data_IF_074189863403
#
_entry.id   IF_074189863403
#
_cell.length_a   1.000
_cell.length_b   1.000
_cell.length_c   1.000
_cell.angle_alpha   90.00
_cell.angle_beta   90.00
_cell.angle_gamma   90.00
#
_symmetry.space_group_name_H-M   'P 1'
#
loop_
_entity.id
_entity.type
_entity.pdbx_description
1 polymer ?
#
# COMPACT_ATOMS: atom_id res chain seq x y z
N UNK A 1 -2.61 -18.94 -22.71
CA UNK A 1 -2.22 -20.74 -22.25
C UNK A 1 -0.53 -20.40 -22.30
N UNK A 2 -0.55 -20.76 -20.63
CA UNK A 2 1.20 -20.49 -20.86
C UNK A 2 1.96 -21.47 -21.57
N UNK A 3 2.79 -20.48 -22.00
CA UNK A 3 3.89 -22.08 -23.17
C UNK A 3 4.60 -22.84 -22.44
N UNK A 4 4.37 -23.99 -23.34
CA UNK A 4 4.93 -25.56 -22.39
C UNK A 4 6.73 -25.28 -22.34
N UNK A 5 6.79 -24.43 -20.80
CA UNK A 5 8.36 -24.87 -20.51
C UNK A 5 8.86 -25.82 -20.12
N UNK A 6 9.54 -26.33 -21.07
CA UNK A 6 10.17 -27.98 -20.61
C UNK A 6 10.83 -27.69 -19.02
N UNK A 7 10.74 -28.89 -18.08
CA UNK A 7 11.44 -28.72 -16.96
C UNK A 7 13.10 -28.65 -16.84
N UNK A 8 13.82 -28.28 -16.15
CA UNK A 8 14.99 -27.44 -16.10
C UNK A 8 16.33 -28.35 -16.82
N UNK A 9 16.90 -27.37 -17.28
CA UNK A 9 18.38 -28.27 -18.04
C UNK A 9 17.87 -29.53 -18.99
N UNK A 10 17.08 -29.33 -20.08
CA UNK A 10 16.28 -29.47 -21.27
C UNK A 10 15.79 -28.29 -22.27
N UNK A 11 16.26 -28.70 -23.42
CA UNK A 11 15.99 -27.46 -24.47
C UNK A 11 14.94 -28.14 -25.29
N UNK A 12 14.25 -27.48 -25.96
CA UNK A 12 12.71 -27.27 -26.64
C UNK A 12 13.07 -27.59 -27.98
N UNK A 13 12.76 -28.68 -28.78
CA UNK A 13 12.69 -29.09 -30.07
C UNK A 13 11.58 -27.54 -30.60
N UNK A 14 11.81 -27.45 -31.83
CA UNK A 14 10.70 -26.13 -32.46
C UNK A 14 9.23 -27.49 -32.34
N UNK A 15 8.94 -28.50 -32.72
CA UNK A 15 7.86 -29.77 -32.87
C UNK A 15 7.69 -29.80 -30.98
N UNK A 16 8.15 -28.78 -30.08
CA UNK A 16 8.00 -28.81 -28.75
C UNK A 16 8.52 -30.22 -27.91
N UNK A 17 9.22 -31.02 -28.46
CA UNK A 17 9.96 -32.35 -27.97
C UNK A 17 10.99 -31.82 -26.69
N UNK A 18 11.19 -32.20 -25.87
CA UNK A 18 12.10 -31.64 -24.58
C UNK A 18 13.58 -32.93 -25.05
N UNK A 19 14.86 -32.06 -25.20
CA UNK A 19 15.83 -32.98 -24.97
C UNK A 19 16.81 -32.76 -23.71
N UNK A 20 17.80 -33.18 -23.56
CA UNK A 20 18.81 -32.55 -22.46
C UNK A 20 19.90 -31.08 -23.44
N UNK A 21 20.00 -30.60 -22.41
CA UNK A 21 20.62 -29.40 -22.74
C UNK A 21 21.87 -29.69 -23.47
N UNK A 22 22.48 -31.00 -23.48
CA UNK A 22 23.74 -31.14 -23.46
C UNK A 22 23.63 -31.90 -24.93
N UNK A 23 22.99 -32.59 -25.27
CA UNK A 23 22.40 -33.03 -26.40
C UNK A 23 22.22 -32.06 -27.90
N UNK A 24 22.01 -30.51 -27.45
CA UNK A 24 21.69 -30.07 -28.41
C UNK A 24 23.44 -29.22 -28.95
N UNK A 25 23.77 -29.14 -30.30
CA UNK A 25 24.42 -28.95 -30.78
C UNK A 25 25.96 -30.59 -30.66
N UNK A 26 25.82 -31.30 -30.72
CA UNK A 26 26.54 -32.43 -29.99
C UNK A 26 26.54 -33.36 -31.80
N UNK A 27 26.36 -32.67 -32.99
CA UNK A 27 26.30 -33.67 -34.23
C UNK A 27 25.11 -35.08 -34.44
N UNK A 28 24.61 -35.16 -33.20
CA UNK A 28 23.35 -36.04 -33.39
C UNK A 28 21.98 -35.73 -33.37
N UNK A 29 20.91 -36.22 -34.00
CA UNK A 29 19.64 -35.60 -34.14
C UNK A 29 18.67 -36.14 -33.66
N UNK A 30 18.75 -35.67 -32.11
CA UNK A 30 18.29 -36.02 -30.86
C UNK A 30 16.35 -35.28 -30.73
N UNK A 31 16.48 -34.07 -31.91
CA UNK A 31 15.02 -33.73 -32.12
C UNK A 31 14.50 -34.57 -33.39
N UNK A 32 13.40 -34.66 -33.67
CA UNK A 32 12.82 -35.22 -34.97
C UNK A 32 12.65 -34.44 -35.62
N UNK A 33 12.45 -32.82 -35.85
CA UNK A 33 13.10 -31.93 -36.91
C UNK A 33 13.72 -31.08 -37.24
N UNK A 34 14.98 -31.94 -36.55
CA UNK A 34 16.63 -31.70 -36.74
C UNK A 34 16.62 -30.01 -35.69
N UNK A 35 15.99 -29.46 -35.10
CA UNK A 35 15.84 -28.15 -34.58
C UNK A 35 17.13 -27.83 -33.37
N UNK A 36 17.78 -28.81 -33.50
CA UNK A 36 18.96 -29.24 -31.96
C UNK A 36 19.89 -29.24 -33.14
N UNK A 37 20.43 -29.73 -33.84
CA UNK A 37 21.71 -29.23 -34.71
C UNK A 37 21.27 -28.42 -35.91
N UNK A 38 20.76 -27.39 -36.14
CA UNK A 38 20.48 -26.42 -36.90
C UNK A 38 20.90 -25.31 -36.40
N UNK A 39 21.63 -24.27 -37.34
CA UNK A 39 21.99 -22.94 -36.95
C UNK A 39 23.13 -22.79 -35.50
N UNK A 40 23.87 -23.83 -35.14
CA UNK A 40 24.89 -24.25 -34.52
C UNK A 40 25.81 -23.36 -34.44
N UNK A 41 26.64 -22.93 -33.47
CA UNK A 41 27.82 -22.55 -33.48
C UNK A 41 27.56 -20.63 -34.47
N UNK A 42 26.82 -20.40 -34.70
CA UNK A 42 26.44 -19.17 -35.10
C UNK A 42 26.11 -18.35 -33.87
N UNK A 43 26.71 -17.08 -34.23
CA UNK A 43 26.95 -15.88 -33.27
C UNK A 43 25.75 -14.72 -33.90
N UNK A 44 24.45 -14.64 -34.03
CA UNK A 44 23.65 -13.44 -34.26
C UNK A 44 24.09 -12.44 -33.36
N UNK A 45 24.41 -12.67 -32.06
CA UNK A 45 25.22 -11.20 -31.55
C UNK A 45 26.07 -10.10 -32.06
N UNK A 46 27.11 -10.68 -33.27
CA UNK A 46 28.22 -10.22 -34.32
C UNK A 46 27.47 -8.74 -34.58
N UNK A 47 26.48 -9.55 -34.91
CA UNK A 47 25.61 -8.36 -36.19
C UNK A 47 24.35 -7.91 -35.83
N UNK A 48 24.46 -6.75 -35.45
CA UNK A 48 23.34 -5.82 -34.82
C UNK A 48 21.81 -5.58 -35.73
N UNK A 49 22.01 -5.88 -37.18
CA UNK A 49 21.37 -6.50 -38.46
C UNK A 49 20.53 -7.67 -38.05
N UNK A 50 20.75 -8.86 -37.25
CA UNK A 50 20.19 -9.93 -37.54
C UNK A 50 20.05 -10.01 -36.21
N UNK A 51 20.79 -9.37 -35.10
CA UNK A 51 19.94 -9.88 -33.87
C UNK A 51 18.74 -8.78 -33.46
N UNK A 52 19.04 -7.18 -33.91
CA UNK A 52 18.07 -6.28 -33.77
C UNK A 52 17.50 -6.23 -32.44
N UNK A 53 18.59 -6.61 -31.44
CA UNK A 53 18.02 -6.70 -29.54
C UNK A 53 18.76 -5.24 -29.59
N UNK A 54 17.46 -4.55 -28.62
CA UNK A 54 17.49 -3.18 -28.15
C UNK A 54 18.32 -3.34 -27.62
N UNK A 55 18.85 -3.93 -26.48
CA UNK A 55 19.71 -4.11 -25.27
C UNK A 55 20.52 -5.17 -25.67
N UNK A 56 20.54 -6.33 -24.92
CA UNK A 56 21.54 -7.02 -24.42
C UNK A 56 21.11 -8.52 -25.20
N UNK A 57 22.14 -8.86 -26.23
CA UNK A 57 21.55 -10.30 -27.09
C UNK A 57 22.50 -11.07 -26.11
N UNK A 58 22.10 -12.31 -26.45
CA UNK A 58 22.29 -13.78 -25.35
C UNK A 58 22.77 -14.09 -26.35
N UNK A 59 23.79 -14.74 -27.13
CA UNK A 59 23.86 -16.15 -27.58
C UNK A 59 23.28 -17.47 -27.09
N UNK A 60 23.09 -18.33 -27.71
CA UNK A 60 22.46 -19.75 -27.52
C UNK A 60 23.33 -20.71 -28.71
N UNK A 61 23.00 -21.46 -27.73
CA UNK A 61 23.81 -22.96 -28.56
C UNK A 61 23.17 -22.63 -30.23
N UNK A 62 21.72 -22.52 -30.47
CA UNK A 62 21.11 -22.76 -31.88
C UNK A 62 20.61 -21.41 -32.59
N UNK A 63 20.64 -20.41 -31.67
CA UNK A 63 19.83 -19.42 -32.22
C UNK A 63 20.68 -17.96 -30.87
N UNK A 64 20.18 -17.08 -30.60
CA UNK A 64 20.24 -15.93 -29.79
C UNK A 64 18.99 -15.55 -29.14
N UNK A 65 18.88 -14.76 -27.89
CA UNK A 65 18.03 -13.64 -27.09
C UNK A 65 18.30 -12.58 -27.02
N UNK A 66 16.95 -11.71 -27.19
CA UNK A 66 17.38 -10.78 -26.32
C UNK A 66 17.19 -10.44 -24.88
N UNK A 67 17.49 -9.64 -24.32
CA UNK A 67 17.43 -9.38 -22.80
C UNK A 67 17.68 -7.94 -22.55
N UNK A 68 16.88 -7.29 -21.59
CA UNK A 68 16.61 -5.79 -21.19
C UNK A 68 17.34 -5.74 -19.91
N UNK A 69 18.33 -4.63 -19.86
CA UNK A 69 18.74 -4.21 -18.60
C UNK A 69 17.80 -4.20 -17.45
N UNK A 70 18.24 -4.48 -16.17
CA UNK A 70 17.35 -4.02 -15.05
C UNK A 70 16.40 -2.44 -15.02
N UNK A 71 15.24 -2.55 -14.64
CA UNK A 71 13.81 -1.32 -14.79
C UNK A 71 13.67 -1.69 -16.25
N UNK A 72 13.85 -2.69 -17.04
CA UNK A 72 12.73 -2.82 -18.09
C UNK A 72 13.05 -4.12 -18.35
N UNK A 73 11.12 -4.17 -19.37
CA UNK A 73 10.55 -5.67 -19.85
C UNK A 73 10.55 -5.63 -21.30
N UNK A 74 11.13 -7.16 -21.64
CA UNK A 74 11.01 -7.70 -22.88
C UNK A 74 9.55 -7.30 -23.58
N UNK A 75 9.55 -6.50 -24.67
CA UNK A 75 8.07 -6.45 -25.53
C UNK A 75 7.43 -7.25 -26.15
N UNK A 76 6.32 -7.96 -26.93
CA UNK A 76 6.18 -8.83 -27.48
C UNK A 76 6.53 -9.31 -28.72
N UNK A 77 7.29 -8.22 -29.54
CA UNK A 77 8.51 -9.02 -30.62
C UNK A 77 9.61 -9.39 -30.01
N UNK A 78 10.15 -9.50 -28.25
CA UNK A 78 10.86 -10.54 -28.34
C UNK A 78 12.53 -9.78 -28.33
N UNK A 79 12.16 -8.41 -29.18
CA UNK A 79 13.85 -7.29 -29.24
C UNK A 79 14.00 -6.33 -28.73
N UNK A 80 12.34 -5.79 -28.73
CA UNK A 80 11.99 -4.29 -27.93
C UNK A 80 12.38 -4.42 -26.32
N UNK A 81 12.64 -3.28 -25.75
CA UNK A 81 12.69 -3.20 -24.27
C UNK A 81 11.72 -2.16 -23.82
N UNK A 82 10.80 -2.27 -23.07
CA UNK A 82 9.51 -1.19 -22.83
C UNK A 82 10.48 -0.22 -21.06
N UNK A 83 10.46 0.66 -20.47
CA UNK A 83 10.63 0.90 -19.34
C UNK A 83 9.68 0.29 -18.64
N UNK A 84 9.81 -0.15 -16.85
CA UNK A 84 9.03 -0.31 -16.40
C UNK A 84 8.83 1.06 -15.25
N UNK A 85 7.11 1.04 -15.21
CA UNK A 85 6.98 2.30 -14.75
C UNK A 85 6.94 1.14 -13.05
N UNK A 86 7.36 1.50 -12.46
CA UNK A 86 7.73 1.21 -10.43
C UNK A 86 6.36 2.15 -9.96
N UNK A 87 6.08 3.20 -10.11
CA UNK A 87 5.03 3.86 -9.54
C UNK A 87 3.78 3.37 -10.07
N UNK A 88 3.28 2.58 -11.30
CA UNK A 88 2.22 1.87 -11.66
C UNK A 88 2.27 0.86 -11.12
N UNK A 89 3.00 0.19 -11.08
CA UNK A 89 3.12 -1.33 -11.82
C UNK A 89 3.58 -1.90 -10.24
N UNK A 90 4.34 -1.23 -9.27
CA UNK A 90 4.57 -1.80 -7.62
C UNK A 90 3.66 -0.63 -6.85
N UNK A 91 2.71 -1.16 -6.34
CA UNK A 91 1.88 -0.01 -5.08
C UNK A 91 2.60 -0.03 -4.18
N UNK A 92 2.76 1.25 -3.42
CA UNK A 92 3.62 1.31 -2.25
C UNK A 92 5.46 0.96 -2.60
N UNK A 93 5.61 1.67 -3.45
CA UNK A 93 7.37 1.07 -3.82
C UNK A 93 8.16 2.34 -3.56
N UNK A 94 7.34 3.65 -3.31
CA UNK A 94 7.89 4.64 -2.00
C UNK A 94 6.65 4.84 -1.48
N UNK A 95 7.12 5.63 -0.23
CA UNK A 95 6.39 5.82 0.96
C UNK A 95 5.55 7.12 0.56
N UNK A 96 6.04 7.74 -0.17
CA UNK A 96 5.52 9.36 -0.71
C UNK A 96 5.25 9.39 -1.85
N UNK A 97 6.26 10.18 -2.82
CA UNK A 97 5.28 10.57 -4.08
C UNK A 97 6.65 9.87 -4.84
N UNK A 98 6.22 9.52 -5.83
CA UNK A 98 7.04 8.57 -6.72
C UNK A 98 7.31 9.10 -8.47
N UNK A 99 8.31 9.33 -8.82
CA UNK A 99 8.58 9.71 -9.96
C UNK A 99 9.45 8.69 -11.25
N UNK A 100 8.59 8.15 -12.17
CA UNK A 100 9.19 7.03 -13.24
C UNK A 100 10.49 8.06 -14.07
N UNK A 101 11.21 7.10 -13.65
CA UNK A 101 12.56 7.08 -14.92
C UNK A 101 12.56 5.99 -15.85
N UNK A 102 13.66 6.56 -16.76
CA UNK A 102 14.40 5.23 -17.34
C UNK A 102 15.05 4.75 -17.52
N UNK A 103 14.60 3.40 -17.14
CA UNK A 103 15.69 2.11 -16.09
C UNK A 103 15.46 2.16 -14.48
N UNK A 104 14.70 2.99 -14.04
CA UNK A 104 14.42 3.05 -12.76
C UNK A 104 13.55 4.01 -11.94
N UNK A 105 13.24 4.51 -10.82
CA UNK A 105 13.05 5.75 -10.39
C UNK A 105 13.13 6.43 -9.10
N UNK A 106 12.52 7.38 -9.09
CA UNK A 106 12.94 8.17 -7.79
C UNK A 106 12.01 8.50 -6.89
N UNK A 107 11.95 8.29 -5.68
CA UNK A 107 11.19 9.09 -4.52
C UNK A 107 11.79 10.14 -3.90
N UNK A 108 10.39 10.92 -4.08
CA UNK A 108 10.66 12.33 -2.86
C UNK A 108 9.73 12.40 -1.74
N UNK A 109 10.03 13.60 -1.10
CA UNK A 109 9.48 13.26 0.14
C UNK A 109 8.60 14.63 -0.14
N UNK A 110 7.77 14.89 0.66
CA UNK A 110 6.86 15.87 0.89
C UNK A 110 7.58 17.32 1.71
N UNK A 111 7.30 18.18 1.59
CA UNK A 111 7.56 19.25 2.83
C UNK A 111 7.87 18.68 4.25
N UNK A 112 9.22 18.97 4.85
CA UNK A 112 9.02 18.96 6.42
C UNK A 112 9.40 16.89 6.47
N UNK A 113 9.46 16.20 5.21
CA UNK A 113 10.29 14.81 5.54
C UNK A 113 11.18 14.98 4.74
N UNK A 114 12.58 13.95 5.44
CA UNK A 114 14.00 13.72 4.63
C UNK A 114 13.72 12.33 4.16
N UNK A 115 14.27 12.12 2.96
CA UNK A 115 14.85 10.34 2.86
C UNK A 115 15.63 9.45 3.66
N UNK A 116 15.43 8.43 3.75
CA UNK A 116 16.11 7.62 4.32
C UNK A 116 17.42 6.90 3.46
N UNK A 117 17.71 6.06 3.96
CA UNK A 117 18.94 5.10 3.91
C UNK A 117 18.56 4.33 2.62
N UNK A 118 17.18 3.70 2.59
CA UNK A 118 16.74 2.58 1.66
C UNK A 118 16.19 3.72 0.11
N UNK A 119 16.54 4.80 0.43
CA UNK A 119 15.78 5.76 -1.02
C UNK A 119 14.55 5.66 -1.19
N UNK A 120 13.25 5.04 -0.45
CA UNK A 120 12.23 4.81 -0.30
C UNK A 120 11.33 5.24 0.40
N UNK A 121 11.92 5.05 1.92
CA UNK A 121 11.39 5.99 3.22
C UNK A 121 11.08 7.19 3.29
N UNK A 122 10.62 7.94 3.31
CA UNK A 122 10.55 9.24 4.45
C UNK A 122 10.13 9.93 5.72
N UNK A 123 10.80 9.94 6.46
CA UNK A 123 10.96 9.92 7.47
C UNK A 123 10.92 11.46 8.14
N UNK A 124 9.76 11.92 9.05
CA UNK A 124 9.42 13.43 9.33
C UNK A 124 10.97 13.93 9.94
N UNK A 125 11.32 15.17 9.78
CA UNK A 125 12.05 15.78 10.46
C UNK A 125 12.17 16.58 11.59
N UNK A 126 11.17 17.09 11.97
CA UNK A 126 11.00 16.68 13.11
C UNK A 126 11.18 16.14 14.39
N UNK A 127 11.44 16.76 16.01
CA UNK A 127 12.13 15.71 16.60
C UNK A 127 10.48 15.30 17.65
N UNK A 128 9.31 15.38 17.44
CA UNK A 128 8.56 14.75 17.88
C UNK A 128 8.27 13.25 17.94
N UNK A 129 7.78 13.00 18.78
CA UNK A 129 8.14 11.27 18.89
C UNK A 129 6.76 10.53 19.06
N UNK A 130 6.27 9.74 17.72
CA UNK A 130 4.97 9.24 17.30
C UNK A 130 4.09 9.06 18.74
N UNK A 131 3.14 9.10 19.00
CA UNK A 131 2.47 7.68 19.91
C UNK A 131 1.34 7.24 19.01
N UNK A 132 1.01 6.09 19.73
CA UNK A 132 -0.27 5.15 19.30
C UNK A 132 -1.17 5.31 20.39
N UNK A 133 -2.28 5.84 20.25
CA UNK A 133 -3.29 5.91 21.23
C UNK A 133 -4.32 5.15 20.75
N UNK A 134 -4.88 4.23 21.61
CA UNK A 134 -5.86 2.76 21.71
C UNK A 134 -6.74 2.95 22.82
N UNK A 135 -7.80 2.44 22.57
CA UNK A 135 -9.06 2.00 23.15
C UNK A 135 -8.84 0.59 23.33
N UNK A 136 -8.95 -0.09 24.78
CA UNK A 136 -8.64 -1.39 24.99
C UNK A 136 -10.25 -1.38 26.26
N UNK A 137 -11.36 -1.59 26.02
CA UNK A 137 -12.60 -1.72 26.10
C UNK A 137 -12.96 -0.41 27.59
N UNK A 138 -12.18 -1.03 28.48
CA UNK A 138 -11.92 0.22 29.88
C UNK A 138 -11.38 0.86 30.06
N UNK A 139 -10.15 1.38 28.76
CA UNK A 139 -8.90 2.25 29.48
C UNK A 139 -8.93 2.97 27.67
N UNK A 140 -8.50 3.68 28.21
CA UNK A 140 -7.64 4.74 26.90
C UNK A 140 -6.33 4.62 27.39
N UNK A 141 -5.32 4.38 26.48
CA UNK A 141 -3.94 4.03 26.63
C UNK A 141 -3.54 4.76 25.68
N UNK A 142 -2.07 5.14 25.82
CA UNK A 142 -0.98 5.16 24.47
C UNK A 142 0.39 4.57 24.73
N UNK A 143 1.05 4.60 24.05
CA UNK A 143 2.25 3.62 23.73
C UNK A 143 3.12 4.25 22.70
N UNK A 144 4.31 3.88 22.76
CA UNK A 144 5.59 4.86 21.96
C UNK A 144 5.52 3.86 20.46
N UNK A 145 5.94 4.12 19.64
CA UNK A 145 5.79 3.22 18.23
C UNK A 145 7.18 2.19 18.45
N UNK A 146 8.12 2.37 19.87
CA UNK A 146 9.11 1.01 19.59
C UNK A 146 8.53 0.45 20.73
N UNK A 147 7.60 0.43 21.36
CA UNK A 147 6.79 -0.42 22.77
C UNK A 147 7.10 -0.15 24.30
N UNK A 148 8.34 0.47 24.26
CA UNK A 148 9.10 0.83 25.31
C UNK A 148 7.89 1.37 26.14
N UNK A 149 7.75 2.47 26.12
CA UNK A 149 6.71 3.63 26.47
C UNK A 149 5.05 3.40 26.76
N UNK A 150 5.06 3.29 27.95
CA UNK A 150 3.27 2.81 27.50
C UNK A 150 2.58 3.62 29.05
N UNK A 151 1.59 4.68 28.72
CA UNK A 151 0.92 5.23 29.57
C UNK A 151 -0.70 4.72 29.67
N UNK A 152 -1.53 4.69 30.88
CA UNK A 152 -2.70 5.11 30.86
C UNK A 152 -3.54 6.41 30.78
N UNK A 153 -4.07 6.97 30.22
CA UNK A 153 -4.70 8.01 29.84
C UNK A 153 -5.98 8.39 30.62
N UNK A 154 -6.52 7.10 30.54
CA UNK A 154 -8.15 7.46 31.17
C UNK A 154 -8.88 6.44 31.52
N UNK A 155 -9.45 6.02 32.92
CA UNK A 155 -10.14 4.34 32.79
C UNK A 155 -11.67 4.55 33.26
N UNK A 156 -11.91 3.95 33.54
CA UNK A 156 -13.63 3.60 34.62
C UNK A 156 -15.04 4.21 33.59
N UNK A 157 -14.61 3.20 32.06
CA UNK A 157 -15.35 2.96 30.79
C UNK A 157 -16.11 2.03 30.73
N UNK A 158 -16.66 2.09 30.14
CA UNK A 158 -17.70 0.51 30.04
C UNK A 158 -17.71 -0.13 28.86
N UNK A 159 -17.61 0.40 27.59
CA UNK A 159 -16.86 -0.03 26.98
C UNK A 159 -16.21 0.87 25.48
N UNK A 160 -15.65 1.68 25.80
CA UNK A 160 -14.91 2.39 24.18
C UNK A 160 -14.35 1.98 23.45
N UNK A 161 -15.22 2.27 22.11
CA UNK A 161 -14.46 1.39 21.09
C UNK A 161 -13.94 2.01 19.67
N UNK A 162 -14.41 3.27 19.60
CA UNK A 162 -13.91 4.23 18.88
C UNK A 162 -12.85 5.74 19.25
N UNK A 163 -12.31 6.65 18.63
CA UNK A 163 -11.53 7.47 19.29
C UNK A 163 -11.31 8.54 17.92
N UNK A 164 -10.91 9.87 18.04
CA UNK A 164 -10.36 10.34 17.12
C UNK A 164 -9.62 11.49 18.07
N UNK A 165 -9.10 12.68 17.39
CA UNK A 165 -8.00 13.67 17.88
C UNK A 165 -8.10 15.06 17.22
N UNK A 166 -7.92 16.02 18.45
CA UNK A 166 -7.88 17.43 17.47
C UNK A 166 -6.63 18.19 18.33
N UNK A 167 -5.73 17.83 17.61
CA UNK A 167 -3.93 17.63 17.49
C UNK A 167 -3.98 19.02 18.41
N UNK A 168 -4.82 20.24 17.44
CA UNK A 168 -4.12 21.96 17.52
C UNK A 168 -4.87 22.02 19.12
N UNK A 169 -6.03 21.10 20.28
CA UNK A 169 -6.39 21.80 21.51
C UNK A 169 -5.98 20.47 22.26
N UNK A 170 -5.08 19.51 21.78
CA UNK A 170 -4.87 18.83 22.80
C UNK A 170 -5.89 17.82 23.10
N UNK A 171 -7.08 17.38 22.84
CA UNK A 171 -8.10 17.30 22.74
C UNK A 171 -8.41 15.29 22.11
N UNK A 172 -8.70 14.41 23.30
CA UNK A 172 -9.65 12.91 22.30
C UNK A 172 -11.06 12.90 21.95
N UNK A 173 -11.62 13.01 21.29
CA UNK A 173 -12.87 12.67 21.07
C UNK A 173 -13.36 11.19 21.51
N UNK A 174 -14.19 10.07 21.87
CA UNK A 174 -14.22 9.05 22.15
C UNK A 174 -15.49 8.63 22.40
N UNK A 175 -16.30 7.21 21.94
CA UNK A 175 -17.62 6.54 22.20
C UNK A 175 -17.09 5.66 22.91
N UNK A 176 -18.04 5.67 24.65
CA UNK A 176 -18.67 4.57 24.80
C UNK A 176 -19.97 3.98 24.47
N UNK A 177 -19.89 3.14 24.06
CA UNK A 177 -21.34 2.28 23.63
C UNK A 177 -22.07 1.75 24.41
N UNK A 178 -21.58 1.45 25.67
CA UNK A 178 -23.12 1.28 26.84
C UNK A 178 -23.33 2.12 27.27
N UNK A 179 -22.76 3.42 27.81
CA UNK A 179 -22.75 4.51 28.57
C UNK A 179 -24.03 5.74 27.00
N UNK A 180 -23.78 4.96 25.51
CA UNK A 180 -24.58 5.69 24.88
C UNK A 180 -24.22 6.98 24.98
N UNK A 181 -22.68 7.25 24.98
CA UNK A 181 -22.44 8.76 24.74
C UNK A 181 -21.13 8.72 24.16
N UNK A 182 -20.52 10.28 23.78
CA UNK A 182 -19.34 10.61 23.04
C UNK A 182 -18.73 11.79 24.19
N UNK A 183 -17.42 11.25 24.67
CA UNK A 183 -16.74 12.01 25.23
C UNK A 183 -15.83 12.96 24.49
N UNK A 184 -15.70 14.23 25.22
CA UNK A 184 -14.07 14.90 25.33
C UNK A 184 -12.84 14.70 26.79
N UNK A 185 -12.00 14.64 26.35
CA UNK A 185 -10.99 14.53 27.20
C UNK A 185 -9.53 15.55 26.88
N UNK A 186 -9.32 15.80 27.76
CA UNK A 186 -7.27 16.22 27.39
C UNK A 186 -6.54 15.62 27.09
N UNK A 187 -5.32 15.44 25.79
CA UNK A 187 -4.53 13.79 25.60
C UNK A 187 -3.44 13.72 27.02
N UNK A 188 -3.45 14.96 28.07
CA UNK A 188 -2.89 14.71 29.66
C UNK A 188 -3.75 13.87 29.96
N UNK A 189 -5.01 13.59 30.26
CA UNK A 189 -5.90 12.46 30.48
C UNK A 189 -7.14 13.50 31.42
N UNK A 190 -6.85 14.87 31.58
CA UNK A 190 -7.72 15.58 32.52
C UNK A 190 -8.84 16.05 31.92
N UNK A 191 -9.70 16.77 32.34
CA UNK A 191 -10.71 17.22 31.57
C UNK A 191 -12.06 16.75 31.08
N UNK A 192 -12.26 15.77 31.40
CA UNK A 192 -13.29 14.87 30.67
C UNK A 192 -14.70 15.39 31.20
N UNK A 193 -15.22 15.87 30.05
CA UNK A 193 -16.46 16.02 29.53
C UNK A 193 -17.51 15.28 28.71
N UNK A 194 -18.64 15.09 28.85
CA UNK A 194 -19.78 14.73 27.83
C UNK A 194 -19.96 15.38 26.75
N UNK A 195 -19.65 15.18 25.51
CA UNK A 195 -20.06 15.96 24.24
C UNK A 195 -21.52 15.74 23.54
N UNK A 196 -21.93 14.60 23.69
CA UNK A 196 -23.37 14.12 22.78
C UNK A 196 -23.58 13.26 24.10
N UNK A 197 -24.68 13.72 24.59
CA UNK A 197 -25.28 12.88 25.83
C UNK A 197 -26.92 11.87 25.22
N UNK A 198 -27.39 12.96 23.59
CA UNK A 198 -28.89 12.10 23.50
C UNK A 198 -28.35 11.50 21.70
N UNK A 199 -29.16 10.88 21.31
CA UNK A 199 -28.98 10.36 19.87
C UNK A 199 -28.02 10.02 19.57
N UNK A 200 -27.39 9.12 20.11
CA UNK A 200 -26.39 7.77 19.77
C UNK A 200 -26.17 6.59 20.31
N UNK A 201 -27.29 6.26 20.02
CA UNK A 201 -27.19 4.58 20.87
C UNK A 201 -26.47 3.49 20.32
N UNK A 202 -25.82 3.54 19.24
CA UNK A 202 -24.17 2.48 19.01
C UNK A 202 -23.71 3.21 17.65
N UNK A 203 -22.66 4.43 18.80
CA UNK A 203 -21.78 4.92 18.16
C UNK A 203 -20.35 4.02 17.47
N UNK A 204 -19.73 3.41 16.56
CA UNK A 204 -19.02 2.71 16.18
C UNK A 204 -18.01 3.21 15.93
N UNK A 205 -18.33 4.34 15.18
CA UNK A 205 -17.41 5.08 14.88
C UNK A 205 -17.29 6.28 14.98
N UNK A 206 -16.47 7.42 15.08
CA UNK A 206 -15.89 8.69 14.97
C UNK A 206 -15.40 9.53 14.22
N UNK A 207 -15.01 10.45 13.68
CA UNK A 207 -14.27 11.25 13.13
C UNK A 207 -13.94 12.89 13.46
N UNK A 208 -13.15 13.39 13.34
CA UNK A 208 -13.29 14.77 13.46
C UNK A 208 -13.00 15.89 12.72
N UNK A 209 -13.22 16.53 12.54
CA UNK A 209 -12.86 17.52 11.35
C UNK A 209 -11.85 18.69 11.73
N UNK A 210 -11.00 18.69 12.21
CA UNK A 210 -10.13 19.48 12.91
C UNK A 210 -10.11 21.20 12.19
N UNK A 211 -10.62 21.26 10.99
CA UNK A 211 -10.85 22.52 9.91
C UNK A 211 -11.74 22.89 10.22
N UNK A 212 -13.01 22.45 9.83
CA UNK A 212 -14.60 22.98 9.89
C UNK A 212 -15.02 23.33 11.46
N UNK A 213 -14.26 21.87 12.43
CA UNK A 213 -14.48 22.14 13.56
C UNK A 213 -15.96 21.54 13.93
N UNK A 214 -15.48 19.95 12.90
CA UNK A 214 -16.92 19.09 13.56
C UNK A 214 -16.51 18.17 13.83
N UNK A 215 -17.70 17.39 14.65
CA UNK A 215 -17.28 16.32 14.98
C UNK A 215 -18.79 14.76 14.03
N UNK A 216 -17.77 14.25 13.33
CA UNK A 216 -18.72 13.47 13.04
C UNK A 216 -18.77 12.20 13.10
N UNK A 217 -19.92 10.84 13.04
CA UNK A 217 -20.34 9.69 13.77
C UNK A 217 -20.81 8.51 13.18
N UNK A 218 -20.49 7.12 13.12
CA UNK A 218 -21.67 6.27 12.52
C UNK A 218 -22.19 5.83 13.53
N UNK A 219 -23.16 5.36 13.08
CA UNK A 219 -24.27 4.55 14.19
C UNK A 219 -24.63 3.29 13.60
N UNK A 220 -24.15 2.34 14.44
CA UNK A 220 -24.28 0.86 13.82
C UNK A 220 -26.20 0.37 13.81
N UNK A 221 -26.33 0.94 14.55
CA UNK A 221 -27.80 0.21 15.21
C UNK A 221 -28.69 1.11 13.74
N UNK A 222 -28.47 2.22 14.01
CA UNK A 222 -29.83 3.14 12.85
C UNK A 222 -29.14 3.18 11.25
N UNK A 223 -28.21 2.87 11.17
CA UNK A 223 -27.45 2.66 10.08
C UNK A 223 -27.32 4.32 9.64
N UNK A 224 -26.66 5.17 10.28
CA UNK A 224 -26.84 6.53 9.82
C UNK A 224 -25.36 7.38 10.16
N UNK A 225 -25.61 8.32 9.60
CA UNK A 225 -23.89 9.32 9.84
C UNK A 225 -24.54 10.65 10.10
N UNK A 226 -24.13 11.04 11.22
CA UNK A 226 -24.49 12.21 12.17
C UNK A 226 -22.78 13.62 12.12
N UNK A 227 -23.60 14.61 12.17
CA UNK A 227 -22.32 15.47 12.43
C UNK A 227 -22.93 16.74 13.89
N UNK A 228 -22.22 16.84 14.51
CA UNK A 228 -22.72 18.19 15.19
C UNK A 228 -21.10 19.49 15.25
N UNK A 229 -21.37 19.90 16.15
CA UNK A 229 -20.45 20.97 16.68
C UNK A 229 -19.29 20.45 17.68
N UNK A 230 -17.87 20.93 17.42
CA UNK A 230 -17.38 19.91 18.59
C UNK A 230 -17.90 19.91 20.10
N UNK A 231 -18.63 20.76 20.54
CA UNK A 231 -19.26 20.97 22.12
C UNK A 231 -20.62 19.84 21.62
N UNK A 232 -20.90 19.53 20.87
CA UNK A 232 -22.43 18.49 20.94
C UNK A 232 -23.50 19.27 20.43
N UNK A 233 -23.60 20.45 20.21
CA UNK A 233 -24.80 21.64 19.38
C UNK A 233 -24.99 20.68 18.37
N UNK A 234 -26.14 21.46 17.42
CA UNK A 234 -26.27 21.43 16.38
C UNK A 234 -26.13 20.29 15.52
N UNK A 235 -26.83 18.97 16.67
CA UNK A 235 -26.99 17.55 15.92
C UNK A 235 -27.56 17.73 14.59
N UNK A 236 -27.43 17.13 13.53
CA UNK A 236 -27.71 16.66 12.23
C UNK A 236 -27.48 15.36 11.64
N UNK A 237 -28.75 14.68 11.42
CA UNK A 237 -28.48 13.47 10.92
C UNK A 237 -28.01 13.25 8.99
N UNK A 238 -27.08 13.19 8.34
CA UNK A 238 -26.68 13.86 7.06
C UNK A 238 -27.16 12.41 5.97
N UNK A 239 -27.15 11.51 6.87
CA UNK A 239 -27.18 10.11 5.49
C UNK A 239 -28.37 8.76 6.82
N UNK A 240 -29.69 8.55 6.15
CA UNK A 240 -30.44 7.54 6.43
C UNK A 240 -30.44 6.43 5.84
N UNK A 241 -29.93 6.53 4.73
CA UNK A 241 -30.55 5.32 3.67
C UNK A 241 -29.19 5.05 3.07
N UNK A 242 -29.65 3.82 2.10
CA UNK A 242 -28.07 3.22 1.39
C UNK A 242 -27.10 2.94 2.17
N UNK A 243 -27.23 2.73 3.48
CA UNK A 243 -26.10 2.82 4.38
C UNK A 243 -26.17 1.05 4.98
N UNK A 244 -25.51 -0.25 5.67
CA UNK A 244 -26.19 -0.76 6.17
C UNK A 244 -24.87 -0.91 7.12
N UNK A 245 -24.97 -1.07 8.45
CA UNK A 245 -24.04 -1.72 9.73
C UNK A 245 -22.68 -0.63 9.22
N UNK A 246 -22.89 0.62 9.18
CA UNK A 246 -21.34 1.64 9.47
C UNK A 246 -20.47 0.77 10.46
N UNK A 247 -19.30 0.99 10.69
CA UNK A 247 -18.39 0.79 11.63
C UNK A 247 -17.61 1.82 11.69
N UNK A 248 -16.75 2.22 10.82
CA UNK A 248 -15.53 3.37 10.73
C UNK A 248 -16.11 4.15 9.75
N UNK A 249 -15.11 5.65 10.12
CA UNK A 249 -15.18 6.83 9.07
C UNK A 249 -14.53 7.77 9.39
N UNK A 250 -13.77 8.38 8.38
CA UNK A 250 -12.63 9.15 8.63
C UNK A 250 -13.35 10.64 7.40
N UNK A 251 -12.61 11.61 7.85
CA UNK A 251 -12.53 12.92 7.23
C UNK A 251 -11.83 13.04 6.22
N UNK A 252 -11.49 13.58 5.05
CA UNK A 252 -10.36 14.56 4.13
C UNK A 252 -10.70 15.99 4.33
N UNK A 253 -10.56 16.69 5.68
CA UNK A 253 -10.66 18.49 5.23
C UNK A 253 -10.31 19.18 4.25
N UNK A 254 -9.61 19.11 3.52
CA UNK A 254 -9.14 19.48 2.48
C UNK A 254 -9.31 19.39 1.03
N UNK A 255 -10.60 18.46 0.83
CA UNK A 255 -10.83 17.97 -0.31
C UNK A 255 -12.60 17.85 -0.66
N UNK A 256 -13.03 18.07 1.14
CA UNK A 256 -14.81 17.97 1.31
C UNK A 256 -15.08 16.17 1.16
#
# INVERSE_FOLDING_TARGET
>A
TPEPTCPGNQFRCENGQCIPYESVCNKTTECTDESDEQHCNVNECQSSRVNQCQHRCVDTKTSFKCECNPGFQLMSDRKGCRDIDECVEQIGVCSQQCENTEGSFICKCSEGYHKMEDEKTCKKTDKITPWLIFTNRYYLREISLDGDNHRRIAQGFENIVSLDFDIANDLIYFTDVKQHKIYSIFLNGTGQKVVVKDNVPSVEGISVDWIARKLYWVDGRRSTIGVSEMNGTSQLTLLKEGIRRPRAISVHPFNG
#
